data_IF_957593150999
#
_entry.id   IF_957593150999
#
_cell.length_a   1.000
_cell.length_b   1.000
_cell.length_c   1.000
_cell.angle_alpha   90.00
_cell.angle_beta   90.00
_cell.angle_gamma   90.00
#
_symmetry.space_group_name_H-M   'P 1'
#
loop_
_entity.id
_entity.type
_entity.pdbx_description
1 polymer ?
#
# COMPACT_ATOMS: atom_id res chain seq x y z
N UNK A 1 -1.12 13.51 -9.07
CA UNK A 1 -0.77 13.21 -7.80
C UNK A 1 0.50 12.75 -7.09
N UNK A 2 0.41 13.09 -5.97
CA UNK A 2 1.56 12.82 -4.64
C UNK A 2 1.01 11.91 -3.72
N UNK A 3 1.91 11.56 -3.20
CA UNK A 3 1.66 10.92 -1.76
C UNK A 3 2.88 10.88 -1.36
N UNK A 4 3.38 11.27 0.83
CA UNK A 4 4.45 11.48 1.28
C UNK A 4 4.07 10.58 2.34
N UNK A 5 4.50 9.08 2.81
CA UNK A 5 4.81 8.04 3.52
C UNK A 5 5.18 8.39 4.74
N UNK A 6 5.14 8.44 5.85
CA UNK A 6 5.71 8.33 6.95
C UNK A 6 4.98 7.63 8.13
N UNK A 7 5.60 7.29 9.24
CA UNK A 7 5.01 6.44 10.13
C UNK A 7 4.52 7.67 10.92
N UNK A 8 3.67 6.98 12.31
CA UNK A 8 3.53 8.35 13.32
C UNK A 8 4.46 9.14 13.88
N UNK A 9 4.55 10.71 13.94
CA UNK A 9 5.68 11.31 14.02
C UNK A 9 5.59 12.63 13.84
N UNK A 10 6.23 13.74 14.37
CA UNK A 10 5.87 15.02 13.95
C UNK A 10 5.70 15.64 12.99
N UNK A 11 5.91 15.38 11.76
CA UNK A 11 5.24 15.94 11.01
C UNK A 11 3.78 16.05 10.70
N UNK A 12 2.97 15.84 11.88
CA UNK A 12 1.73 16.09 11.56
C UNK A 12 1.42 17.26 12.45
N UNK A 13 2.47 17.86 13.46
CA UNK A 13 2.33 18.78 14.03
C UNK A 13 3.55 20.13 13.54
N UNK A 14 4.15 19.68 12.47
CA UNK A 14 4.79 20.64 11.95
C UNK A 14 4.47 21.02 10.31
N UNK A 15 3.57 20.19 10.06
CA UNK A 15 3.07 20.88 9.03
C UNK A 15 1.48 20.66 8.90
N UNK A 16 0.98 19.26 8.81
CA UNK A 16 -0.52 19.30 8.71
C UNK A 16 -1.00 17.71 9.03
N UNK A 17 -2.40 17.60 9.44
CA UNK A 17 -2.57 16.29 10.05
C UNK A 17 -2.54 15.56 8.55
N UNK A 18 -2.59 13.74 8.21
CA UNK A 18 -2.20 13.14 7.42
C UNK A 18 -3.34 13.24 7.08
N UNK A 19 -4.04 13.00 5.77
CA UNK A 19 -4.90 12.73 5.23
C UNK A 19 -5.30 11.63 5.18
N UNK A 20 -4.56 10.49 5.04
CA UNK A 20 -5.12 8.81 5.69
C UNK A 20 -4.09 8.84 6.77
N UNK A 21 -4.57 7.04 7.15
CA UNK A 21 -3.80 6.40 7.62
C UNK A 21 -3.64 4.72 7.32
N UNK A 22 -2.74 4.17 6.95
CA UNK A 22 -2.80 2.57 6.56
C UNK A 22 -1.97 1.42 8.01
N UNK A 23 -2.37 0.04 7.66
CA UNK A 23 -1.11 -0.58 7.95
C UNK A 23 -0.91 -1.25 6.63
N UNK A 24 0.20 -2.37 6.53
CA UNK A 24 0.15 -2.91 5.70
C UNK A 24 -0.25 -4.15 5.34
N UNK A 25 -0.99 -4.49 6.34
CA UNK A 25 -1.36 -6.02 5.86
C UNK A 25 -3.62 -5.48 5.71
N UNK A 26 -3.47 -4.34 5.55
CA UNK A 26 -4.73 -4.04 4.63
C UNK A 26 -4.63 -4.21 3.68
N UNK A 27 -3.47 -4.14 3.22
CA UNK A 27 -3.10 -4.29 1.12
C UNK A 27 -2.51 -5.59 1.16
N UNK A 28 -2.08 -6.84 1.85
CA UNK A 28 -1.49 -7.54 1.34
C UNK A 28 -2.29 -8.47 0.69
N UNK A 29 -4.12 -8.64 0.48
CA UNK A 29 -4.09 -9.04 -0.55
C UNK A 29 -3.86 -8.89 -2.45
N UNK A 30 -3.34 -7.57 -2.28
CA UNK A 30 -2.79 -6.96 -3.57
C UNK A 30 -1.28 -7.84 -3.98
N UNK A 31 -0.57 -8.71 -3.01
CA UNK A 31 0.35 -9.30 -3.35
C UNK A 31 0.34 -10.85 -3.95
N UNK A 32 1.09 -11.09 -5.08
CA UNK A 32 0.90 -12.67 -5.82
C UNK A 32 1.10 -13.69 -4.50
N UNK A 33 0.02 -14.38 -4.01
CA UNK A 33 0.73 -15.53 -3.40
C UNK A 33 1.80 -16.18 -3.50
N UNK A 34 2.17 -16.41 -4.79
CA UNK A 34 3.44 -17.24 -5.00
C UNK A 34 4.58 -16.11 -4.38
N UNK A 35 4.37 -15.09 -4.64
CA UNK A 35 5.10 -14.25 -4.38
C UNK A 35 4.86 -13.62 -2.72
N UNK A 36 4.51 -14.49 -1.90
CA UNK A 36 4.26 -14.01 -0.46
C UNK A 36 5.62 -13.72 0.26
N UNK A 37 6.54 -14.03 0.69
CA UNK A 37 7.09 -13.68 0.90
C UNK A 37 8.32 -12.80 0.44
N UNK A 38 8.99 -11.77 1.37
CA UNK A 38 9.68 -10.67 1.00
C UNK A 38 10.76 -10.93 0.18
N UNK A 39 11.16 -10.39 -0.87
CA UNK A 39 12.38 -11.16 -2.07
C UNK A 39 13.73 -10.71 -1.05
N UNK A 40 13.64 -9.81 -0.38
CA UNK A 40 14.40 -9.39 0.54
C UNK A 40 15.08 -9.65 1.42
N UNK A 41 13.98 -9.42 2.78
CA UNK A 41 13.42 -9.00 4.07
C UNK A 41 13.00 -10.55 4.53
N UNK A 42 13.05 -11.58 4.56
CA UNK A 42 11.90 -12.67 4.61
C UNK A 42 11.73 -12.82 6.02
N UNK A 43 12.87 -12.80 7.01
CA UNK A 43 13.11 -12.33 8.21
C UNK A 43 12.43 -11.45 8.83
N UNK A 44 12.44 -10.48 8.22
CA UNK A 44 11.92 -9.18 9.19
C UNK A 44 10.64 -8.50 8.76
N UNK A 45 10.02 -9.19 7.45
CA UNK A 45 8.71 -9.07 6.98
C UNK A 45 8.01 -10.09 7.15
N UNK A 46 6.88 -9.68 7.73
CA UNK A 46 5.98 -11.20 7.20
C UNK A 46 5.32 -11.23 5.98
N UNK A 47 4.71 -12.45 5.66
CA UNK A 47 5.09 -12.92 4.19
C UNK A 47 3.35 -12.01 3.96
N UNK A 48 3.57 -11.82 2.92
CA UNK A 48 2.15 -10.65 2.20
C UNK A 48 1.96 -9.17 3.27
N UNK A 49 3.22 -9.17 3.00
CA UNK A 49 3.40 -8.17 4.36
C UNK A 49 1.99 -7.89 5.77
N UNK A 50 1.84 -8.98 5.89
CA UNK A 50 0.74 -9.59 6.93
C UNK A 50 1.23 -8.83 8.28
N UNK A 51 1.22 -7.55 8.60
CA UNK A 51 1.93 -7.14 10.00
C UNK A 51 1.33 -5.91 9.88
N UNK A 52 1.01 -5.53 11.50
CA UNK A 52 0.72 -3.70 11.67
C UNK A 52 1.61 -3.21 11.66
N UNK A 53 1.68 -1.86 11.19
CA UNK A 53 2.63 -0.77 11.11
C UNK A 53 1.39 0.73 10.97
N UNK A 54 1.38 1.25 12.07
CA UNK A 54 0.49 2.82 11.93
C UNK A 54 1.35 3.38 10.58
N UNK A 55 0.78 3.81 9.48
CA UNK A 55 1.65 4.58 8.64
C UNK A 55 0.58 5.40 8.57
N UNK A 56 1.00 6.76 8.10
CA UNK A 56 0.23 7.81 7.79
C UNK A 56 0.59 8.68 6.20
N UNK A 57 -0.44 8.74 5.94
CA UNK A 57 -0.59 9.34 4.10
C UNK A 57 -0.68 11.21 4.34
N UNK A 58 0.33 11.68 3.61
CA UNK A 58 -0.05 13.32 2.98
C UNK A 58 -0.29 13.05 1.48
N UNK A 59 -1.36 13.35 1.13
CA UNK A 59 -1.59 13.03 -0.44
C UNK A 59 -1.93 14.57 -0.87
N UNK A 60 -1.91 14.75 -2.43
CA UNK A 60 -2.77 15.94 -3.07
C UNK A 60 -2.52 15.50 -4.52
N UNK A 61 -3.23 16.43 -5.16
CA UNK A 61 -2.47 16.33 -6.79
C UNK A 61 -3.98 15.47 -7.19
N UNK A 62 -4.86 15.18 -6.80
CA UNK A 62 -5.96 14.21 -7.06
C UNK A 62 -5.57 12.89 -7.10
N UNK A 63 -4.55 12.49 -5.86
CA UNK A 63 -4.51 11.20 -5.28
C UNK A 63 -5.58 10.35 -5.24
N UNK A 64 -5.50 9.03 -5.36
CA UNK A 64 -6.93 7.81 -5.15
C UNK A 64 -6.28 6.89 -4.05
N UNK A 65 -7.02 6.92 -2.59
CA UNK A 65 -6.18 6.35 -2.36
C UNK A 65 -6.99 4.85 -2.48
N UNK A 66 -6.41 3.69 -2.50
CA UNK A 66 -6.77 2.11 -3.09
C UNK A 66 -7.86 1.62 -2.46
N UNK A 67 -8.80 1.03 -2.44
CA UNK A 67 -9.14 0.12 -1.84
C UNK A 67 -9.10 -0.66 -1.48
N UNK A 68 -9.25 -1.26 0.08
CA UNK A 68 -8.19 -2.17 1.04
C UNK A 68 -8.53 -3.42 0.42
N UNK A 69 -7.60 -4.72 0.50
CA UNK A 69 -7.52 -5.36 -0.11
C UNK A 69 -6.99 -6.72 1.59
N UNK A 70 -7.59 -6.99 2.55
CA UNK A 70 -7.01 -6.86 3.70
C UNK A 70 -6.59 -8.47 4.08
N UNK A 71 -5.26 -8.79 4.48
CA UNK A 71 -5.08 -10.28 4.92
C UNK A 71 -5.04 -10.24 6.66
N UNK A 72 -4.98 -11.11 7.20
CA UNK A 72 -5.30 -11.81 8.65
C UNK A 72 -3.78 -11.31 8.79
N UNK A 73 -3.42 -10.54 9.87
CA UNK A 73 -1.68 -9.90 10.42
C UNK A 73 -1.25 -11.21 11.03
N UNK A 74 -0.22 -11.57 10.95
CA UNK A 74 0.74 -12.60 11.73
C UNK A 74 0.36 -12.83 13.17
N UNK A 75 0.88 -11.72 13.67
CA UNK A 75 0.59 -11.04 14.71
C UNK A 75 0.46 -9.72 15.43
N UNK A 76 0.36 -9.44 16.34
CA UNK A 76 -0.47 -8.31 16.81
C UNK A 76 0.81 -7.11 16.41
N UNK A 77 2.16 -7.80 16.61
CA UNK A 77 3.26 -7.11 15.89
C UNK A 77 4.35 -7.38 14.53
N UNK A 78 4.23 -6.02 14.60
CA UNK A 78 5.35 -6.69 13.58
C UNK A 78 6.84 -7.54 13.48
N UNK A 79 7.38 -8.21 12.75
CA UNK A 79 8.86 -8.93 13.13
C UNK A 79 9.79 -8.07 13.28
N UNK A 80 10.10 -7.04 12.81
CA UNK A 80 10.81 -5.89 12.69
C UNK A 80 10.69 -4.99 14.56
N UNK A 81 9.73 -4.91 14.98
CA UNK A 81 9.27 -4.95 16.12
C UNK A 81 9.98 -5.53 17.19
N UNK A 82 10.48 -7.09 16.92
CA UNK A 82 10.85 -7.76 17.97
C UNK A 82 11.96 -8.20 17.45
N UNK A 83 12.37 -8.13 16.38
CA UNK A 83 14.05 -8.63 16.18
C UNK A 83 14.83 -7.38 15.62
N UNK A 84 14.39 -5.89 14.77
CA UNK A 84 15.38 -4.94 14.70
C UNK A 84 15.06 -4.15 16.08
N UNK A 85 16.64 -4.05 16.82
CA UNK A 85 17.16 -2.86 17.20
C UNK A 85 18.15 -1.46 16.40
N UNK A 86 18.39 -0.59 17.45
CA UNK A 86 19.60 -0.23 16.90
C UNK A 86 19.40 0.88 15.69
N UNK A 87 20.60 1.72 15.58
CA UNK A 87 20.32 2.68 13.94
C UNK A 87 21.25 2.58 12.72
N UNK A 88 21.61 1.10 12.58
CA UNK A 88 22.30 0.55 11.17
C UNK A 88 21.55 1.05 10.33
N UNK A 89 22.03 1.17 8.98
CA UNK A 89 21.64 1.66 7.69
C UNK A 89 20.54 0.13 7.52
N UNK A 90 21.04 -1.17 8.03
CA UNK A 90 20.72 -2.31 7.58
C UNK A 90 19.23 -2.22 7.92
N UNK A 91 19.06 -1.37 9.32
CA UNK A 91 17.60 -1.20 10.19
C UNK A 91 16.83 -0.28 9.65
N UNK A 92 17.47 0.66 9.38
CA UNK A 92 16.86 1.74 8.83
C UNK A 92 16.18 1.18 7.51
N UNK A 93 16.92 0.80 6.33
CA UNK A 93 16.43 -0.04 4.98
C UNK A 93 15.58 -1.04 5.51
N UNK A 94 15.26 -2.18 6.26
CA UNK A 94 14.16 -2.67 6.41
C UNK A 94 12.42 -1.93 6.93
N UNK A 95 13.40 -0.61 8.06
CA UNK A 95 11.89 -0.23 8.28
C UNK A 95 11.68 0.39 7.21
N UNK A 96 12.14 0.70 6.85
CA UNK A 96 11.41 2.24 5.56
C UNK A 96 11.37 1.32 4.52
N UNK A 97 10.87 0.51 4.27
CA UNK A 97 10.75 -0.84 3.39
C UNK A 97 9.22 -0.36 2.36
N UNK A 98 8.80 0.39 1.57
CA UNK A 98 7.13 0.12 1.19
C UNK A 98 6.53 -1.12 1.09
N UNK A 99 5.63 -1.28 2.15
CA UNK A 99 4.75 -2.47 1.72
C UNK A 99 4.50 -2.84 0.41
N UNK A 100 4.54 -4.22 0.15
CA UNK A 100 4.53 -4.31 -1.52
C UNK A 100 3.27 -4.39 -2.10
N UNK A 101 2.03 -4.79 -1.27
CA UNK A 101 0.21 -5.05 -1.19
C UNK A 101 0.28 -3.31 -1.56
N UNK A 102 0.66 -2.47 -0.60
CA UNK A 102 0.27 -0.99 -0.79
C UNK A 102 0.81 -0.70 -2.07
N UNK A 103 2.11 -0.54 -2.31
CA UNK A 103 2.68 -0.09 -3.53
C UNK A 103 1.63 -0.62 -4.90
N UNK A 104 1.54 -1.41 -4.79
CA UNK A 104 0.78 -2.05 -6.26
C UNK A 104 -0.70 -1.62 -5.91
N UNK A 105 -1.45 -1.60 -4.72
CA UNK A 105 -2.91 -0.97 -4.92
C UNK A 105 -2.88 0.64 -5.19
N UNK A 106 -1.36 1.74 -4.83
CA UNK A 106 -1.58 2.50 -5.44
C UNK A 106 -1.19 2.83 -6.53
N UNK A 107 -0.51 2.10 -6.78
CA UNK A 107 0.16 1.78 -8.33
C UNK A 107 -1.32 1.32 -9.69
N UNK A 108 -2.27 0.66 -9.06
CA UNK A 108 -3.18 0.31 -9.87
C UNK A 108 -4.36 1.52 -9.87
N UNK A 109 -4.27 1.82 -8.61
CA UNK A 109 -5.41 3.24 -8.20
C UNK A 109 -4.73 4.33 -9.27
N UNK A 110 -3.63 4.81 -9.35
CA UNK A 110 -2.93 6.01 -9.69
C UNK A 110 -2.24 6.27 -10.98
N UNK A 111 -2.00 5.14 -11.50
CA UNK A 111 -1.56 4.74 -12.77
C UNK A 111 -2.16 5.43 -13.49
N UNK A 112 -2.28 6.42 -14.31
CA UNK A 112 -3.07 7.15 -15.46
C UNK A 112 -3.40 6.14 -16.63
N UNK A 113 -2.50 5.32 -16.59
CA UNK A 113 -2.34 4.63 -18.47
C UNK A 113 -3.67 3.31 -17.80
N UNK A 114 -3.46 2.89 -16.48
CA UNK A 114 -4.47 1.80 -15.90
C UNK A 114 -5.71 2.80 -16.17
N UNK A 115 -5.86 4.00 -15.64
CA UNK A 115 -6.81 4.07 -15.21
C UNK A 115 -8.13 4.78 -16.40
N UNK A 116 -7.08 5.06 -17.54
CA UNK A 116 -7.06 5.45 -18.74
C UNK A 116 -8.01 3.61 -19.54
N UNK A 117 -7.38 2.83 -19.54
CA UNK A 117 -7.91 1.55 -19.59
C UNK A 117 -9.34 1.22 -18.94
N UNK A 118 -9.30 1.15 -17.88
CA UNK A 118 -10.47 1.12 -17.06
C UNK A 118 -11.64 1.43 -17.63
N UNK A 119 -10.86 2.81 -17.77
CA UNK A 119 -12.12 3.68 -18.35
C UNK A 119 -12.49 3.51 -19.73
N UNK A 120 -11.75 2.83 -20.91
CA UNK A 120 -12.47 2.27 -21.75
C UNK A 120 -13.41 0.75 -21.78
N UNK A 121 -12.98 0.47 -21.15
CA UNK A 121 -13.51 -1.28 -20.74
C UNK A 121 -14.77 -0.64 -20.49
N UNK A 122 -14.99 0.33 -19.41
CA UNK A 122 -16.47 0.39 -18.81
C UNK A 122 -16.94 1.11 -20.35
N UNK A 123 -16.74 1.55 -20.15
CA UNK A 123 -17.34 2.62 -21.51
C UNK A 123 -17.83 1.59 -22.51
N UNK A 124 -16.59 0.64 -23.22
CA UNK A 124 -17.53 -0.43 -23.89
C UNK A 124 -18.46 -1.47 -23.81
N UNK A 125 -18.42 -1.55 -21.92
CA UNK A 125 -19.30 -2.43 -21.28
C UNK A 125 -21.11 -1.84 -20.91
N UNK A 126 -20.83 -0.20 -21.30
CA UNK A 126 -21.85 0.52 -21.18
C UNK A 126 -22.56 0.64 -22.52
N UNK A 127 -21.97 0.32 -23.66
CA UNK A 127 -22.50 0.68 -25.01
C UNK A 127 -22.51 -0.81 -25.33
N UNK A 128 -22.43 -1.94 -24.74
CA UNK A 128 -22.80 -3.17 -25.54
C UNK A 128 -24.29 -3.04 -24.38
N UNK A 129 -24.71 -2.93 -22.97
CA UNK A 129 -25.24 -2.81 -22.24
C UNK A 129 -26.56 -1.72 -22.68
N UNK A 130 -26.21 -0.90 -23.38
CA UNK A 130 -27.09 0.56 -23.68
C UNK A 130 -27.36 0.00 -25.33
N UNK A 131 -27.05 -0.62 -26.21
CA UNK A 131 -27.39 -0.84 -27.68
C UNK A 131 -27.49 -2.69 -27.70
N UNK A 132 -27.06 -3.19 -27.04
CA UNK A 132 -27.59 -4.14 -26.78
C UNK A 132 -27.38 -4.06 -28.02
N UNK A 133 -27.21 -3.62 -28.09
CA UNK A 133 -26.75 -2.55 -28.50
C UNK A 133 -25.81 -2.51 -29.43
N UNK A 134 -25.71 -2.19 -29.82
CA UNK A 134 -24.98 -1.89 -30.34
C UNK A 134 -24.18 -1.82 -30.26
#
# INVERSE_FOLDING_TARGET
PYFIENPVSVLSTLWRKPNYSFHPYEYGGYIDPEQAEHPKWPDYIAPMDAYPKKTCLWTGGGFVMPDMSPVEPETGHSRQHLKLGGKSMKTKNIRSATPRGFAQAVFNSNNSTMQSLLGEYKQRGDKHVCNTCN
#
